data_IF_322420072602
#
_entry.id   IF_322420072602
#
_cell.length_a   1.000
_cell.length_b   1.000
_cell.length_c   1.000
_cell.angle_alpha   90.00
_cell.angle_beta   90.00
_cell.angle_gamma   90.00
#
_symmetry.space_group_name_H-M   'P 1'
#
loop_
_entity.id
_entity.type
_entity.pdbx_description
1 polymer ?
#
# COMPACT_ATOMS: atom_id res chain seq x y z
N UNK A 11 6.94 -4.68 -9.51
CA UNK A 11 6.14 -5.81 -10.05
C UNK A 11 4.66 -5.46 -10.12
N UNK A 12 3.93 -6.14 -11.00
CA UNK A 12 2.51 -5.90 -11.15
C UNK A 12 1.69 -6.79 -10.24
N UNK A 13 0.87 -6.18 -9.39
CA UNK A 13 0.03 -6.93 -8.46
C UNK A 13 -1.45 -6.72 -8.76
N UNK A 14 -2.29 -7.56 -8.17
CA UNK A 14 -3.73 -7.46 -8.37
C UNK A 14 -4.43 -6.93 -7.13
N UNK A 15 -5.04 -5.76 -7.25
CA UNK A 15 -5.74 -5.14 -6.13
C UNK A 15 -6.86 -6.04 -5.64
N UNK A 16 -7.36 -5.81 -4.41
CA UNK A 16 -8.45 -6.60 -3.83
C UNK A 16 -9.65 -6.71 -4.77
N UNK A 17 -9.78 -5.73 -5.66
CA UNK A 17 -10.89 -5.72 -6.62
C UNK A 17 -10.54 -6.52 -7.86
N UNK A 18 -9.27 -6.89 -8.00
CA UNK A 18 -8.82 -7.67 -9.15
C UNK A 18 -8.98 -6.89 -10.44
N UNK A 19 -8.03 -6.00 -10.72
CA UNK A 19 -8.07 -5.18 -11.93
C UNK A 19 -6.65 -4.84 -12.40
N UNK A 20 -5.69 -5.68 -12.02
CA UNK A 20 -4.30 -5.47 -12.41
C UNK A 20 -3.76 -4.16 -11.82
N UNK A 21 -2.51 -4.19 -11.39
CA UNK A 21 -1.90 -3.00 -10.82
C UNK A 21 -0.41 -3.17 -10.59
N UNK A 22 0.19 -2.20 -9.91
CA UNK A 22 1.62 -2.22 -9.61
C UNK A 22 1.85 -2.31 -8.11
N UNK A 23 2.92 -3.00 -7.72
CA UNK A 23 3.24 -3.16 -6.30
C UNK A 23 4.60 -2.54 -5.97
N UNK A 24 4.59 -1.60 -5.04
CA UNK A 24 5.81 -0.92 -4.62
C UNK A 24 5.75 -0.59 -3.13
N UNK A 25 6.89 -0.20 -2.56
CA UNK A 25 6.96 0.15 -1.15
C UNK A 25 5.97 1.27 -0.81
N UNK A 26 5.93 1.66 0.45
CA UNK A 26 5.04 2.72 0.90
C UNK A 26 5.74 4.07 0.88
N UNK A 27 6.69 4.24 -0.03
CA UNK A 27 7.44 5.48 -0.14
C UNK A 27 7.74 5.80 -1.60
N UNK A 28 6.87 5.34 -2.50
CA UNK A 28 7.05 5.57 -3.93
C UNK A 28 5.79 6.19 -4.54
N UNK A 29 4.65 5.57 -4.26
CA UNK A 29 3.38 6.05 -4.77
C UNK A 29 3.11 7.49 -4.33
N UNK A 30 2.71 8.33 -5.27
CA UNK A 30 2.42 9.73 -4.96
C UNK A 30 1.29 9.85 -3.95
N UNK A 31 0.26 9.05 -4.14
CA UNK A 31 -0.89 9.05 -3.23
C UNK A 31 -0.50 8.52 -1.87
N UNK A 32 0.29 7.45 -1.87
CA UNK A 32 0.75 6.85 -0.63
C UNK A 32 1.66 7.80 0.13
N UNK A 33 2.47 8.55 -0.61
CA UNK A 33 3.39 9.51 -0.01
C UNK A 33 2.66 10.65 0.67
N UNK A 34 1.55 11.07 0.09
CA UNK A 34 0.76 12.17 0.65
C UNK A 34 0.06 11.74 1.94
N UNK A 35 -0.31 10.47 2.02
CA UNK A 35 -0.98 9.95 3.21
C UNK A 35 -0.01 9.87 4.38
N UNK A 36 1.24 9.54 4.09
CA UNK A 36 2.26 9.43 5.12
C UNK A 36 2.68 10.81 5.63
N UNK A 37 2.60 11.80 4.75
CA UNK A 37 2.97 13.17 5.09
C UNK A 37 1.73 14.04 5.35
N UNK A 38 0.55 13.44 5.21
CA UNK A 38 -0.70 14.17 5.42
C UNK A 38 -0.82 14.62 6.87
N UNK A 39 -1.28 13.72 7.74
CA UNK A 39 -1.44 14.02 9.15
C UNK A 39 -2.06 12.84 9.89
N UNK A 40 -3.29 12.44 9.52
CA UNK A 40 -3.98 11.32 10.17
C UNK A 40 -3.29 9.98 9.92
N UNK A 41 -3.30 9.13 10.93
CA UNK A 41 -2.68 7.80 10.82
C UNK A 41 -3.24 6.86 11.88
N UNK A 42 -4.46 6.38 11.64
CA UNK A 42 -5.12 5.47 12.58
C UNK A 42 -4.88 4.02 12.18
N UNK A 43 -5.42 3.10 12.98
CA UNK A 43 -5.27 1.68 12.71
C UNK A 43 -5.96 1.27 11.42
N UNK A 44 -7.05 1.96 11.10
CA UNK A 44 -7.82 1.66 9.89
C UNK A 44 -6.95 1.85 8.65
N UNK A 45 -6.02 2.80 8.71
CA UNK A 45 -5.13 3.07 7.60
C UNK A 45 -4.14 1.93 7.40
N UNK A 46 -3.69 1.35 8.51
CA UNK A 46 -2.72 0.25 8.47
C UNK A 46 -3.34 -1.01 7.86
N UNK A 47 -4.60 -1.26 8.20
CA UNK A 47 -5.29 -2.43 7.68
C UNK A 47 -5.52 -2.30 6.18
N UNK A 48 -5.82 -1.09 5.75
CA UNK A 48 -6.07 -0.81 4.34
C UNK A 48 -4.80 -1.04 3.52
N UNK A 49 -3.68 -0.53 4.01
CA UNK A 49 -2.41 -0.70 3.33
C UNK A 49 -1.93 -2.13 3.46
N UNK A 50 -2.20 -2.74 4.60
CA UNK A 50 -1.81 -4.13 4.85
C UNK A 50 -2.60 -5.06 3.94
N UNK A 51 -3.87 -4.73 3.72
CA UNK A 51 -4.74 -5.55 2.87
C UNK A 51 -4.35 -5.40 1.41
N UNK A 52 -3.91 -4.21 1.03
CA UNK A 52 -3.52 -3.95 -0.36
C UNK A 52 -2.00 -4.06 -0.52
N UNK A 53 -1.41 -5.03 0.18
CA UNK A 53 0.02 -5.25 0.11
C UNK A 53 0.34 -6.64 -0.42
N UNK A 54 1.24 -6.72 -1.40
CA UNK A 54 1.63 -7.98 -2.00
C UNK A 54 2.82 -8.59 -1.27
N UNK A 55 2.74 -8.65 0.05
CA UNK A 55 3.82 -9.21 0.84
C UNK A 55 3.36 -9.70 2.20
N UNK A 56 3.96 -10.79 2.66
CA UNK A 56 3.61 -11.37 3.95
C UNK A 56 4.74 -11.17 4.96
N UNK A 57 5.47 -10.08 4.82
CA UNK A 57 6.58 -9.77 5.72
C UNK A 57 6.22 -8.62 6.64
N UNK A 58 6.89 -8.56 7.79
CA UNK A 58 6.63 -7.50 8.74
C UNK A 58 7.71 -6.42 8.74
N UNK A 59 8.93 -6.81 8.35
CA UNK A 59 10.04 -5.88 8.30
C UNK A 59 10.04 -5.08 7.00
N UNK A 60 9.70 -5.76 5.90
CA UNK A 60 9.65 -5.11 4.60
C UNK A 60 8.21 -4.86 4.16
N UNK A 61 7.66 -3.69 4.50
CA UNK A 61 6.28 -3.33 4.13
C UNK A 61 6.13 -3.07 2.64
N UNK A 62 4.96 -3.41 2.11
CA UNK A 62 4.68 -3.21 0.69
C UNK A 62 3.26 -2.68 0.49
N UNK A 63 3.01 -2.14 -0.70
CA UNK A 63 1.69 -1.60 -1.02
C UNK A 63 1.39 -1.73 -2.51
N UNK A 64 0.11 -1.92 -2.83
CA UNK A 64 -0.30 -2.07 -4.22
C UNK A 64 -0.91 -0.76 -4.75
N UNK A 65 -0.36 -0.28 -5.85
CA UNK A 65 -0.83 0.97 -6.46
C UNK A 65 -1.21 0.75 -7.92
N UNK A 66 -2.49 0.91 -8.29
CA UNK A 66 -2.95 0.72 -9.66
C UNK A 66 -2.29 1.70 -10.63
#
# INVERSE_FOLDING_TARGET
MHHHHHHAMGQACTLPNNDKGTCKSLLQCDVASKIISKKPRTAQDEKFLRESACGFDGQTPKVCCP
#
